data_IF_390852424691
#
_entry.id   IF_390852424691
#
_cell.length_a   1.000
_cell.length_b   1.000
_cell.length_c   1.000
_cell.angle_alpha   90.00
_cell.angle_beta   90.00
_cell.angle_gamma   90.00
#
_symmetry.space_group_name_H-M   'P 1'
#
loop_
_entity.id
_entity.type
_entity.pdbx_description
1 polymer ?
#
# COMPACT_ATOMS: atom_id res chain seq x y z
N UNK A 1 29.77 26.59 28.17
CA UNK A 1 29.21 26.86 27.05
C UNK A 1 29.37 25.36 26.06
N UNK A 2 28.67 24.26 26.58
CA UNK A 2 28.80 22.88 26.05
C UNK A 2 28.23 22.82 24.31
N UNK A 3 28.99 22.98 23.49
CA UNK A 3 28.42 22.43 22.05
C UNK A 3 28.04 21.40 22.08
N UNK A 4 26.52 20.22 22.17
CA UNK A 4 26.13 19.21 21.70
C UNK A 4 26.17 18.96 20.37
N UNK A 5 26.60 18.04 20.18
CA UNK A 5 27.26 17.36 18.90
C UNK A 5 26.00 16.80 18.93
N UNK A 6 25.13 16.96 17.91
CA UNK A 6 23.69 16.08 18.04
C UNK A 6 24.47 14.72 16.79
N UNK A 7 24.78 13.66 17.02
CA UNK A 7 25.01 12.33 16.43
C UNK A 7 23.83 11.92 15.26
N UNK A 8 23.77 12.13 13.79
CA UNK A 8 23.15 12.27 12.78
C UNK A 8 22.95 10.60 13.40
N UNK A 9 21.78 9.79 13.57
CA UNK A 9 21.59 8.59 13.22
C UNK A 9 21.20 8.31 12.00
N UNK A 10 22.52 6.82 11.54
CA UNK A 10 22.42 6.93 10.53
C UNK A 10 21.42 5.94 9.76
N UNK A 11 20.31 6.68 8.85
CA UNK A 11 18.67 6.98 8.22
C UNK A 11 19.16 5.23 7.53
N UNK A 12 18.36 4.46 7.83
CA UNK A 12 18.27 2.85 6.96
C UNK A 12 18.43 2.79 5.96
N UNK A 13 19.61 2.46 5.70
CA UNK A 13 19.45 1.70 3.83
C UNK A 13 18.69 1.35 3.59
N UNK A 14 17.54 1.19 3.28
CA UNK A 14 16.70 0.80 1.96
C UNK A 14 17.29 0.34 1.04
N UNK A 15 17.95 -0.46 0.62
CA UNK A 15 18.71 -1.51 -0.54
C UNK A 15 16.94 -1.87 -1.19
N UNK A 16 16.54 -0.42 -2.14
CA UNK A 16 16.17 -0.81 -3.07
C UNK A 16 15.79 -1.78 -4.00
N UNK A 17 15.86 -3.05 -3.79
CA UNK A 17 15.99 -4.48 -4.29
C UNK A 17 14.59 -4.37 -5.24
N UNK A 18 14.82 -3.63 -6.46
CA UNK A 18 13.41 -3.67 -7.02
C UNK A 18 12.77 -5.46 -6.99
N UNK A 19 11.37 -4.99 -5.98
CA UNK A 19 10.63 -6.31 -5.97
C UNK A 19 9.97 -6.74 -7.66
N UNK A 20 11.02 -7.33 -8.69
CA UNK A 20 10.32 -7.72 -9.99
C UNK A 20 9.30 -8.58 -9.61
N UNK A 21 9.43 -9.53 -8.62
CA UNK A 21 7.91 -10.60 -8.48
C UNK A 21 7.10 -9.81 -7.79
N UNK A 22 5.85 -9.93 -8.71
CA UNK A 22 4.73 -9.33 -7.71
C UNK A 22 4.39 -10.16 -6.43
N UNK A 23 4.44 -11.27 -6.75
CA UNK A 23 4.17 -11.99 -5.35
C UNK A 23 5.05 -12.01 -4.43
N UNK A 24 6.01 -11.43 -4.12
CA UNK A 24 6.75 -11.25 -3.30
C UNK A 24 6.12 -9.78 -3.08
N UNK A 25 6.27 -9.43 -3.88
CA UNK A 25 5.66 -7.41 -3.08
C UNK A 25 4.44 -7.78 -2.35
N UNK A 26 3.38 -8.03 -3.06
CA UNK A 26 2.66 -8.67 -2.57
C UNK A 26 2.35 -9.16 -0.76
N UNK A 27 3.21 -10.22 -0.54
CA UNK A 27 3.57 -10.64 0.42
C UNK A 27 4.99 -9.90 1.39
N UNK A 28 5.42 -8.58 0.79
CA UNK A 28 6.24 -7.79 1.26
C UNK A 28 5.26 -6.61 2.08
N UNK A 29 4.62 -6.33 1.35
CA UNK A 29 3.25 -4.89 1.08
C UNK A 29 2.38 -5.41 2.68
N UNK A 30 2.32 -7.04 2.93
CA UNK A 30 1.28 -7.21 3.90
C UNK A 30 2.40 -7.15 5.05
N UNK A 31 3.46 -7.59 4.82
CA UNK A 31 4.80 -7.43 5.89
C UNK A 31 4.83 -6.57 6.80
N UNK A 32 4.93 -5.15 5.79
CA UNK A 32 5.26 -4.19 6.55
C UNK A 32 3.94 -3.66 7.41
N UNK A 33 2.74 -4.15 6.79
CA UNK A 33 1.29 -3.98 7.41
C UNK A 33 1.40 -4.52 8.92
N UNK A 34 2.16 -5.90 8.86
CA UNK A 34 1.43 -6.28 10.13
C UNK A 34 2.88 -5.48 11.13
N UNK A 35 4.01 -5.16 10.71
CA UNK A 35 5.08 -4.34 11.16
C UNK A 35 4.12 -2.75 11.60
N UNK A 36 3.57 -2.33 11.34
CA UNK A 36 3.09 -1.05 11.81
C UNK A 36 2.15 -1.35 12.96
N UNK A 37 1.16 -2.48 13.37
CA UNK A 37 0.45 -2.87 14.06
C UNK A 37 -0.34 -1.87 14.45
N UNK A 38 -0.91 -0.60 13.35
CA UNK A 38 -2.09 -0.18 13.75
C UNK A 38 -3.53 -0.81 13.36
N UNK A 39 -3.36 -1.53 12.03
CA UNK A 39 -4.63 -2.11 11.85
C UNK A 39 -4.70 -4.08 12.81
N UNK A 40 -6.25 -3.93 13.51
CA UNK A 40 -5.91 -5.48 13.65
C UNK A 40 -6.14 -6.14 12.51
N UNK A 41 -7.23 -5.80 11.02
CA UNK A 41 -7.23 -6.46 10.19
C UNK A 41 -6.28 -5.84 8.86
N UNK A 42 -5.76 -7.12 7.55
CA UNK A 42 -5.66 -6.50 6.84
C UNK A 42 -5.74 -7.11 5.87
N UNK A 43 -6.34 -6.65 4.69
CA UNK A 43 -6.88 -7.16 3.53
C UNK A 43 -6.31 -7.52 2.44
N UNK A 44 -6.04 -8.15 1.95
CA UNK A 44 -5.61 -7.99 0.32
C UNK A 44 -6.08 -9.02 -0.78
N UNK A 45 -5.77 -8.39 -1.87
CA UNK A 45 -6.69 -9.37 -3.20
C UNK A 45 -6.17 -9.89 -3.35
N UNK A 46 -4.67 -10.46 -3.22
CA UNK A 46 -3.99 -11.41 -3.67
C UNK A 46 -4.11 -12.73 -2.98
N UNK A 47 -4.77 -13.84 -3.87
CA UNK A 47 -5.04 -14.88 -3.20
C UNK A 47 -3.96 -15.43 -3.12
N UNK A 48 -2.78 -15.80 -3.65
CA UNK A 48 -1.48 -16.11 -4.11
C UNK A 48 -0.72 -15.72 -2.42
N UNK A 49 -0.77 -14.72 -2.00
CA UNK A 49 0.02 -13.75 -0.85
C UNK A 49 -0.69 -14.98 0.45
N UNK A 50 -1.92 -14.77 0.56
CA UNK A 50 -3.00 -15.13 1.48
C UNK A 50 -2.96 -16.63 1.90
N UNK A 51 -2.44 -17.40 0.86
CA UNK A 51 -2.21 -19.06 0.73
C UNK A 51 -0.91 -19.03 0.80
N UNK A 52 0.02 -17.73 0.67
CA UNK A 52 1.27 -17.87 1.07
C UNK A 52 1.85 -17.95 2.87
N UNK A 53 0.80 -17.24 3.51
CA UNK A 53 0.60 -17.45 4.96
C UNK A 53 0.46 -18.28 5.57
N UNK A 54 -1.15 -18.42 4.67
CA UNK A 54 -2.13 -19.52 5.70
C UNK A 54 -0.78 -21.25 5.46
N UNK A 55 0.14 -21.10 4.26
CA UNK A 55 0.57 -22.30 4.41
C UNK A 55 2.32 -22.26 5.41
N UNK A 56 2.29 -20.73 5.81
CA UNK A 56 3.78 -20.78 6.50
C UNK A 56 5.07 -20.66 5.32
N UNK A 57 4.66 -20.72 4.25
CA UNK A 57 5.61 -20.65 2.92
C UNK A 57 5.89 -19.67 2.20
N UNK A 58 6.44 -18.43 3.24
CA UNK A 58 6.46 -17.21 2.62
C UNK A 58 8.01 -16.81 2.13
N UNK A 59 7.70 -15.61 1.49
CA UNK A 59 9.01 -14.86 0.97
C UNK A 59 10.15 -14.52 1.98
N UNK A 60 11.32 -15.12 1.57
CA UNK A 60 12.91 -14.26 2.58
C UNK A 60 12.46 -13.16 2.48
N UNK A 61 12.13 -12.44 1.92
CA UNK A 61 11.91 -11.20 2.06
C UNK A 61 10.99 -10.01 3.61
N UNK A 62 10.35 -10.92 3.31
CA UNK A 62 9.30 -11.02 4.42
C UNK A 62 9.61 -11.43 5.58
N UNK A 63 10.25 -12.13 5.77
CA UNK A 63 10.91 -12.53 6.74
C UNK A 63 12.00 -12.02 7.20
N UNK A 64 13.03 -11.33 6.89
CA UNK A 64 13.75 -10.35 7.09
C UNK A 64 13.35 -8.79 7.74
N UNK A 65 11.66 -8.35 7.05
CA UNK A 65 11.12 -7.31 7.91
C UNK A 65 10.79 -7.67 9.16
N UNK A 66 9.77 -9.10 9.21
CA UNK A 66 9.26 -9.28 10.36
C UNK A 66 10.56 -9.34 11.67
N UNK A 67 11.46 -10.40 11.37
CA UNK A 67 12.83 -10.29 12.28
C UNK A 67 13.10 -9.34 13.08
N UNK A 68 12.99 -8.06 12.15
CA UNK A 68 13.24 -6.61 12.60
C UNK A 68 12.48 -6.07 13.65
N UNK A 69 11.03 -6.41 13.69
CA UNK A 69 10.28 -5.93 14.64
C UNK A 69 10.33 -6.79 16.36
N UNK A 70 10.42 -6.36 17.31
CA UNK A 70 10.30 -6.77 18.71
C UNK A 70 9.04 -7.25 18.88
N UNK A 71 8.02 -7.67 18.95
CA UNK A 71 6.68 -7.95 19.21
C UNK A 71 5.64 -7.61 17.82
N UNK A 72 5.36 -9.00 17.48
CA UNK A 72 3.82 -9.04 16.72
C UNK A 72 2.41 -8.94 17.19
N UNK A 73 1.99 -8.66 16.73
CA UNK A 73 0.63 -8.58 17.45
C UNK A 73 -0.37 -9.61 16.33
N UNK A 74 -1.31 -10.26 17.65
CA UNK A 74 -2.01 -11.33 16.36
C UNK A 74 -3.01 -9.87 15.13
N UNK A 75 -3.23 -10.70 14.10
CA UNK A 75 -3.97 -9.95 13.02
C UNK A 75 -4.33 -10.70 12.43
N UNK A 76 -5.77 -10.66 11.58
CA UNK A 76 -6.42 -10.89 10.64
C UNK A 76 -6.24 -10.80 9.19
N UNK A 77 -5.68 -11.65 8.58
CA UNK A 77 -5.61 -11.69 7.36
C UNK A 77 -6.86 -11.81 6.20
N UNK A 78 -7.19 -11.36 5.85
CA UNK A 78 -8.79 -11.41 5.22
C UNK A 78 -8.93 -10.94 3.61
N UNK A 79 -8.83 -12.23 2.58
CA UNK A 79 -8.88 -12.22 1.46
C UNK A 79 -10.09 -11.16 0.87
N UNK A 80 -9.89 -10.47 -0.12
CA UNK A 80 -11.25 -10.01 -0.77
C UNK A 80 -10.74 -9.79 -2.67
N UNK A 81 -12.26 -9.81 -2.82
CA UNK A 81 -11.67 -9.72 -4.71
C UNK A 81 -12.26 -8.41 -5.12
N UNK A 82 -11.28 -7.39 -5.81
CA UNK A 82 -11.24 -6.46 -5.98
C UNK A 82 -11.73 -6.47 -7.65
N UNK A 83 -13.34 -6.22 -7.26
CA UNK A 83 -13.75 -5.48 -8.74
C UNK A 83 -13.58 -4.12 -8.64
N UNK A 84 -12.79 -3.84 -9.53
CA UNK A 84 -12.76 -2.71 -10.27
C UNK A 84 -13.90 -1.96 -11.00
N UNK A 85 -14.64 -1.25 -10.07
CA UNK A 85 -15.94 -0.39 -10.99
C UNK A 85 -15.44 0.75 -11.97
N UNK A 86 -16.05 -0.05 -13.17
CA UNK A 86 -15.64 0.85 -14.37
C UNK A 86 -15.44 2.29 -13.92
N UNK A 87 -14.45 2.93 -14.93
CA UNK A 87 -14.32 4.06 -14.82
C UNK A 87 -15.82 4.64 -15.09
N UNK A 88 -16.48 5.79 -14.01
CA UNK A 88 -17.68 6.45 -13.95
C UNK A 88 -17.76 7.11 -15.51
N UNK A 89 -18.14 6.45 -16.38
CA UNK A 89 -18.33 7.65 -17.70
C UNK A 89 -18.80 9.00 -17.61
N UNK A 90 -18.52 9.81 -16.61
CA UNK A 90 -18.53 10.94 -16.84
C UNK A 90 -19.14 12.04 -17.88
N UNK A 91 -20.25 12.14 -18.43
CA UNK A 91 -21.18 12.68 -19.42
C UNK A 91 -20.09 13.63 -19.70
N UNK A 92 -19.02 13.60 -20.67
CA UNK A 92 -18.89 14.96 -21.40
C UNK A 92 -19.99 15.68 -22.56
N UNK A 93 -21.11 16.52 -21.91
CA UNK A 93 -21.68 17.45 -22.37
C UNK A 93 -22.21 18.46 -21.46
N UNK A 94 -21.30 19.26 -21.22
CA UNK A 94 -21.91 20.27 -20.74
C UNK A 94 -22.65 21.50 -21.61
N UNK A 95 -24.17 21.36 -22.48
CA UNK A 95 -24.51 22.22 -23.09
C UNK A 95 -23.55 23.42 -23.39
N UNK A 96 -23.14 24.03 -23.65
CA UNK A 96 -22.48 25.38 -23.89
C UNK A 96 -24.03 26.35 -24.33
N UNK A 97 -24.42 26.94 -23.24
CA UNK A 97 -25.58 27.73 -23.23
C UNK A 97 -25.17 28.86 -24.26
N UNK A 98 -25.86 28.76 -25.65
CA UNK A 98 -25.13 29.79 -26.59
C UNK A 98 -26.42 31.23 -25.80
N UNK A 99 -25.81 31.78 -25.79
CA UNK A 99 -25.62 33.39 -25.38
C UNK A 99 -26.30 33.96 -26.10
N UNK A 100 -27.82 34.19 -26.25
CA UNK A 100 -28.67 34.92 -27.44
C UNK A 100 -27.68 36.23 -26.67
N UNK A 101 -27.83 36.60 -28.45
CA UNK A 101 -27.29 38.27 -28.73
C UNK A 101 -29.07 38.42 -28.57
N UNK A 102 -29.58 39.54 -28.60
CA UNK A 102 -30.67 40.13 -28.73
C UNK A 102 -29.64 41.80 -28.79
N UNK A 103 -29.61 41.87 -30.24
CA UNK A 103 -29.90 43.60 -30.51
C UNK A 103 -30.43 43.82 -31.80
N UNK A 104 -32.05 44.45 -31.56
CA UNK A 104 -32.03 45.70 -31.11
C UNK A 104 -30.45 46.43 -31.87
N UNK A 105 -31.58 47.10 -33.39
CA UNK A 105 -32.48 47.86 -33.88
C UNK A 105 -32.03 47.79 -35.35
#
# INVERSE_FOLDING_TARGET
MLLRTLKKKPSPQWSWTLIANSSVAEQVAIALELTDGVHDTIYSDSKSAIKAFQMGMVAAQLLQIIHKVKELKNHSLVWFFLRILEPLRVPRSIPTTRRTRLHEV
#
